data_IF_592153796230
#
_entry.id   IF_592153796230
#
_cell.length_a   1.000
_cell.length_b   1.000
_cell.length_c   1.000
_cell.angle_alpha   90.00
_cell.angle_beta   90.00
_cell.angle_gamma   90.00
#
_symmetry.space_group_name_H-M   'P 1'
#
loop_
_entity.id
_entity.type
_entity.pdbx_description
1 polymer ?
#
# COMPACT_ATOMS: atom_id res chain seq x y z
N UNK A 1 -5.02 27.69 3.00
CA UNK A 1 -3.81 26.80 3.13
C UNK A 1 -2.63 26.18 2.59
N UNK A 2 -1.74 25.94 3.44
CA UNK A 2 -0.89 25.43 2.30
C UNK A 2 -1.10 24.33 2.22
N UNK A 3 -0.95 23.49 1.27
CA UNK A 3 -0.58 21.54 0.41
C UNK A 3 0.45 21.36 1.55
N UNK A 4 -0.25 20.22 2.09
CA UNK A 4 0.49 18.76 2.48
C UNK A 4 1.61 18.40 1.64
N UNK A 5 2.42 17.52 2.17
CA UNK A 5 3.66 16.79 0.86
C UNK A 5 3.34 15.66 0.48
N UNK A 6 1.55 15.04 1.49
CA UNK A 6 0.94 14.52 0.52
C UNK A 6 -0.01 14.65 -1.14
N UNK A 7 -0.20 16.01 -0.81
CA UNK A 7 -1.23 16.71 -1.62
C UNK A 7 0.24 17.28 -2.70
N UNK A 8 1.05 17.81 -2.38
CA UNK A 8 2.29 18.14 -3.58
C UNK A 8 2.77 16.69 -4.32
N UNK A 9 2.66 15.57 -3.23
CA UNK A 9 2.96 14.52 -4.60
C UNK A 9 1.36 13.99 -5.22
N UNK A 10 0.37 13.78 -4.79
CA UNK A 10 -0.59 13.79 -5.51
C UNK A 10 -0.60 14.67 -6.93
N UNK A 11 -0.63 15.90 -6.72
CA UNK A 11 -0.06 16.94 -7.41
C UNK A 11 0.61 16.85 -8.56
N UNK A 12 1.87 15.92 -8.37
CA UNK A 12 3.03 15.81 -9.39
C UNK A 12 3.92 17.27 -9.10
N UNK A 13 3.68 17.88 -7.75
CA UNK A 13 4.57 18.95 -7.92
C UNK A 13 6.29 18.53 -6.79
N UNK A 14 6.78 19.04 -6.90
CA UNK A 14 7.66 18.70 -5.63
C UNK A 14 7.82 18.65 -4.65
N UNK A 15 7.42 17.21 -4.01
CA UNK A 15 7.46 17.12 -2.73
C UNK A 15 8.55 16.40 -1.47
N UNK A 16 8.93 16.81 -0.17
CA UNK A 16 9.67 16.23 0.89
C UNK A 16 8.88 14.43 1.20
N UNK A 17 9.52 13.95 0.16
CA UNK A 17 9.77 11.80 0.40
C UNK A 17 9.95 11.61 1.92
N UNK A 18 10.78 12.34 2.55
CA UNK A 18 10.64 12.39 4.30
C UNK A 18 10.04 12.98 4.96
N UNK A 19 9.01 13.33 4.78
CA UNK A 19 7.78 13.89 5.22
C UNK A 19 7.15 13.20 6.06
N UNK A 20 6.95 12.82 7.58
CA UNK A 20 5.94 12.38 8.30
C UNK A 20 5.01 11.61 8.03
N UNK A 21 3.69 12.33 6.94
CA UNK A 21 2.99 11.17 6.75
C UNK A 21 3.23 10.20 6.06
N UNK A 22 4.09 10.51 4.61
CA UNK A 22 4.45 9.64 3.37
C UNK A 22 5.11 8.57 4.26
N UNK A 23 6.07 9.04 5.33
CA UNK A 23 6.67 7.83 6.05
C UNK A 23 5.58 6.42 6.69
N UNK A 24 5.16 7.25 7.03
CA UNK A 24 3.88 6.49 8.22
C UNK A 24 3.40 5.64 7.08
N UNK A 25 2.61 6.40 5.83
CA UNK A 25 2.24 5.40 4.71
C UNK A 25 2.99 4.54 4.19
N UNK A 26 4.41 4.38 3.66
CA UNK A 26 5.36 3.82 3.26
C UNK A 26 5.34 2.50 3.97
N UNK A 27 5.59 2.87 5.41
CA UNK A 27 5.71 1.70 6.24
C UNK A 27 4.76 1.08 6.56
N UNK A 28 3.50 1.55 6.57
CA UNK A 28 2.44 0.73 6.47
C UNK A 28 1.99 -0.22 5.34
N UNK A 29 2.38 0.22 3.96
CA UNK A 29 2.31 -0.55 2.62
C UNK A 29 3.34 -1.86 3.05
N UNK A 30 4.74 -1.42 3.41
CA UNK A 30 5.70 -2.30 3.63
C UNK A 30 5.38 -2.90 4.74
N UNK A 31 4.87 -3.64 5.76
CA UNK A 31 4.67 -4.41 6.32
C UNK A 31 3.64 -5.17 5.95
N UNK A 32 2.33 -4.51 5.01
CA UNK A 32 1.52 -5.34 4.51
C UNK A 32 1.94 -6.32 2.99
N UNK A 33 2.75 -5.83 2.76
CA UNK A 33 3.85 -6.38 1.54
C UNK A 33 4.31 -7.97 1.70
N UNK A 34 4.99 -7.59 3.02
CA UNK A 34 5.78 -8.46 3.67
C UNK A 34 5.02 -9.41 4.11
N UNK A 35 3.62 -9.01 4.91
CA UNK A 35 2.63 -10.03 5.22
C UNK A 35 2.14 -10.69 4.09
N UNK A 36 1.60 -9.97 3.21
CA UNK A 36 1.21 -10.87 2.02
C UNK A 36 2.26 -11.82 1.49
N UNK A 37 3.87 -11.44 1.37
CA UNK A 37 4.58 -11.95 0.59
C UNK A 37 5.16 -13.35 1.36
N UNK A 38 4.12 -13.21 2.85
CA UNK A 38 4.66 -14.44 3.54
C UNK A 38 3.37 -15.32 3.73
N UNK A 39 2.44 -15.17 2.88
CA UNK A 39 1.06 -16.00 2.91
C UNK A 39 1.38 -17.27 1.56
N UNK A 40 0.82 -18.58 2.45
CA UNK A 40 0.89 -20.17 1.38
C UNK A 40 -0.26 -19.70 0.71
N UNK A 41 -0.15 -20.89 -0.39
CA UNK A 41 -0.82 -20.95 -1.40
C UNK A 41 -2.61 -21.26 -0.92
N UNK A 42 -2.63 -22.15 0.03
CA UNK A 42 -3.69 -22.55 0.50
C UNK A 42 -4.28 -21.53 1.63
N UNK A 43 -3.97 -20.04 1.30
CA UNK A 43 -4.43 -19.09 2.35
C UNK A 43 -5.24 -17.62 1.76
N UNK A 44 -6.73 -18.26 0.30
CA UNK A 44 -6.55 -17.27 -0.34
C UNK A 44 -7.03 -15.82 0.58
N UNK A 45 -8.22 -16.68 1.67
CA UNK A 45 -8.69 -15.32 2.00
C UNK A 45 -8.27 -14.29 2.97
N UNK A 46 -6.94 -14.67 3.10
CA UNK A 46 -5.91 -13.98 4.15
C UNK A 46 -5.12 -13.20 3.34
N UNK A 47 -4.82 -13.59 1.46
CA UNK A 47 -4.42 -12.78 0.61
C UNK A 47 -5.07 -11.49 0.14
N UNK A 48 -6.62 -11.60 0.11
CA UNK A 48 -7.74 -11.19 -0.27
C UNK A 48 -7.44 -10.21 0.84
N UNK A 49 -7.54 -10.08 2.25
CA UNK A 49 -7.70 -9.38 3.02
C UNK A 49 -6.49 -8.70 2.88
N UNK A 50 -5.17 -8.60 3.04
CA UNK A 50 -4.01 -8.29 3.08
C UNK A 50 -3.95 -6.91 1.33
N UNK A 51 -4.50 -7.52 0.34
CA UNK A 51 -4.72 -7.33 -0.37
C UNK A 51 -5.91 -5.80 -1.04
N UNK A 52 -6.47 -5.91 -0.18
CA UNK A 52 -7.63 -4.99 -0.10
C UNK A 52 -7.19 -3.74 0.79
N UNK A 53 -6.49 -4.49 1.83
CA UNK A 53 -5.99 -3.61 2.65
C UNK A 53 -4.77 -2.72 1.95
N UNK A 54 -3.89 -3.22 1.59
CA UNK A 54 -3.24 -2.61 1.05
C UNK A 54 -3.13 -1.51 -0.21
N UNK A 55 -4.14 -1.54 -0.96
CA UNK A 55 -4.75 -1.08 -1.86
C UNK A 55 -5.47 -0.10 -1.92
N UNK A 56 -6.68 -0.47 -0.72
CA UNK A 56 -7.69 0.44 -0.13
C UNK A 56 -9.21 -0.12 -1.05
N UNK A 57 -9.26 0.12 -2.48
CA UNK A 57 -10.08 -1.26 -3.19
C UNK A 57 -9.07 -2.32 -4.07
N UNK A 58 -9.95 -2.97 -4.31
CA UNK A 58 -9.85 -4.08 -5.32
C UNK A 58 -11.11 -4.60 -6.14
N UNK A 59 -10.88 -4.98 -7.22
CA UNK A 59 -11.61 -5.41 -8.26
C UNK A 59 -12.46 -6.66 -7.95
N UNK A 60 -13.72 -6.71 -8.69
CA UNK A 60 -14.12 -8.43 -8.71
C UNK A 60 -13.67 -9.28 -8.39
N UNK A 61 -11.98 -9.51 -9.37
CA UNK A 61 -10.97 -10.49 -9.24
C UNK A 61 -10.16 -9.70 -9.66
N UNK A 62 -8.97 -10.34 -8.46
CA UNK A 62 -7.81 -9.99 -7.98
C UNK A 62 -6.87 -11.13 -7.62
N UNK A 63 -5.87 -10.93 -8.18
CA UNK A 63 -4.54 -12.05 -8.14
C UNK A 63 -3.12 -11.70 -8.30
N UNK A 64 -2.50 -11.59 -7.38
CA UNK A 64 -0.37 -11.11 -7.73
C UNK A 64 -0.08 -12.30 -6.99
N UNK A 65 1.17 -12.53 -7.60
CA UNK A 65 1.90 -13.67 -7.25
C UNK A 65 2.81 -13.15 -6.16
N UNK A 66 3.11 -13.99 -5.37
CA UNK A 66 3.82 -13.68 -3.79
C UNK A 66 5.54 -14.09 -4.74
N UNK A 67 6.67 -13.21 -4.57
CA UNK A 67 6.68 -12.17 -3.86
C UNK A 67 5.81 -10.98 -4.78
N UNK A 68 5.78 -9.76 -4.52
CA UNK A 68 5.70 -8.02 -5.04
C UNK A 68 6.11 -7.39 -4.49
#
# INVERSE_FOLDING_TARGET
MEKTEKQKMLAGELYLAADAELKRDRQRARRLTRLYNSTREDEPSDRLKIIAELFGAVGETIEIEPPF
#
